data_IF_179849217652
#
_entry.id   IF_179849217652
#
_cell.length_a   1.000
_cell.length_b   1.000
_cell.length_c   1.000
_cell.angle_alpha   90.00
_cell.angle_beta   90.00
_cell.angle_gamma   90.00
#
_symmetry.space_group_name_H-M   'P 1'
#
loop_
_entity.id
_entity.type
_entity.pdbx_description
1 polymer ?
#
# COMPACT_ATOMS: atom_id res chain seq x y z
N UNK A 1 14.78 0.01 -1.70
CA UNK A 1 13.65 0.83 -1.68
C UNK A 1 13.63 2.14 -2.07
N UNK A 2 12.43 2.83 -2.89
CA UNK A 2 13.41 4.27 -3.45
C UNK A 2 12.01 4.83 -2.42
N UNK A 3 12.41 6.62 -2.21
CA UNK A 3 12.23 6.96 -1.33
C UNK A 3 10.50 7.39 -2.59
N UNK A 4 9.13 7.67 -1.96
CA UNK A 4 8.32 7.90 -2.87
C UNK A 4 7.43 8.67 -1.92
N UNK A 5 6.28 8.87 -2.74
CA UNK A 5 4.66 9.60 -2.04
C UNK A 5 3.90 9.12 -2.81
N UNK A 6 3.01 8.59 -2.20
CA UNK A 6 2.09 7.60 -1.67
C UNK A 6 0.54 8.20 -1.18
N UNK A 7 -0.55 7.85 -1.59
CA UNK A 7 -1.79 7.88 -1.01
C UNK A 7 -2.32 6.45 -0.47
N UNK A 8 -2.53 7.02 1.04
CA UNK A 8 -3.70 5.58 2.04
C UNK A 8 -4.38 5.92 2.05
N UNK A 9 -5.83 4.80 2.14
CA UNK A 9 -6.98 5.04 1.68
C UNK A 9 -7.54 4.74 3.64
N UNK A 10 -8.41 6.27 3.99
CA UNK A 10 -8.80 5.96 5.43
C UNK A 10 -9.74 6.41 5.67
N UNK A 11 -10.51 5.61 6.53
CA UNK A 11 -11.81 5.83 6.83
C UNK A 11 -11.97 7.04 7.74
N UNK A 12 -13.30 7.92 7.95
CA UNK A 12 -13.49 8.98 8.34
C UNK A 12 -15.00 8.97 8.50
N UNK A 13 -15.37 10.28 9.37
CA UNK A 13 -16.86 10.26 9.21
C UNK A 13 -17.71 10.47 8.00
N UNK A 14 -16.89 11.08 7.16
CA UNK A 14 -17.40 11.72 6.34
C UNK A 14 -17.31 11.01 5.11
N UNK A 15 -16.58 9.36 5.22
CA UNK A 15 -16.81 8.81 4.22
C UNK A 15 -15.12 8.00 3.85
N UNK A 16 -14.76 7.62 3.00
CA UNK A 16 -13.09 7.42 2.88
C UNK A 16 -12.91 7.99 2.02
N UNK A 17 -11.53 8.15 2.16
CA UNK A 17 -10.70 9.30 1.36
C UNK A 17 -9.00 9.08 1.05
N UNK A 18 -8.29 9.56 0.41
CA UNK A 18 -6.62 9.13 0.14
C UNK A 18 -6.36 10.41 1.05
N UNK A 19 -4.94 9.63 2.01
CA UNK A 19 -4.40 10.86 2.24
C UNK A 19 -2.64 10.78 1.83
N UNK A 20 -2.52 11.72 1.30
CA UNK A 20 -0.86 11.46 1.20
C UNK A 20 -0.17 11.25 1.87
N UNK A 21 0.99 10.49 1.36
CA UNK A 21 1.88 9.97 2.99
C UNK A 21 3.15 9.67 2.05
N UNK A 22 4.48 10.23 2.94
CA UNK A 22 5.66 10.22 2.08
C UNK A 22 6.14 8.86 2.91
N UNK A 23 6.91 8.24 2.01
CA UNK A 23 7.94 6.79 2.23
C UNK A 23 8.28 6.31 1.88
N UNK A 24 8.79 4.81 1.39
CA UNK A 24 9.19 3.66 0.32
C UNK A 24 8.33 2.96 -0.59
N UNK A 25 8.81 2.62 -1.60
CA UNK A 25 8.19 2.08 -2.53
C UNK A 25 9.30 1.04 -3.08
N UNK A 26 8.20 -0.12 -3.00
CA UNK A 26 9.06 -1.69 -3.49
C UNK A 26 8.15 -2.57 -4.71
N UNK A 27 8.79 -2.17 -6.35
CA UNK A 27 7.11 -3.50 -6.73
C UNK A 27 7.89 -4.76 -6.88
N UNK A 28 7.24 -5.39 -6.15
CA UNK A 28 7.17 -7.44 -6.31
C UNK A 28 6.77 -8.29 -7.25
N UNK A 29 6.74 -8.45 -7.81
CA UNK A 29 6.46 -9.86 -9.05
C UNK A 29 5.61 -10.95 -8.29
N UNK A 30 4.12 -11.77 -8.03
CA UNK A 30 4.05 -12.54 -8.00
C UNK A 30 4.60 -13.98 -8.71
N UNK A 31 4.18 -15.18 -8.36
CA UNK A 31 4.95 -16.62 -8.82
C UNK A 31 3.87 -16.15 -10.17
N UNK A 32 2.83 -15.98 -10.67
CA UNK A 32 2.52 -15.58 -12.29
C UNK A 32 2.94 -14.40 -12.64
N UNK A 33 3.92 -13.72 -12.60
CA UNK A 33 4.58 -12.46 -12.64
C UNK A 33 3.88 -10.98 -12.87
N UNK A 34 2.62 -10.98 -12.11
CA UNK A 34 1.86 -9.88 -11.82
C UNK A 34 2.91 -8.64 -11.02
N UNK A 35 2.74 -7.89 -11.35
CA UNK A 35 3.53 -6.75 -9.97
C UNK A 35 2.62 -5.82 -9.25
N UNK A 36 2.96 -6.01 -8.19
CA UNK A 36 2.29 -4.99 -7.01
C UNK A 36 3.24 -4.59 -6.14
N UNK A 37 2.66 -3.12 -6.05
CA UNK A 37 3.82 -2.32 -5.57
C UNK A 37 3.34 -1.71 -4.30
N UNK A 38 4.09 -2.16 -3.55
CA UNK A 38 4.07 -1.82 -1.78
C UNK A 38 4.14 -0.58 -1.64
N UNK A 39 3.50 0.06 -0.77
CA UNK A 39 4.54 1.09 0.03
C UNK A 39 4.46 1.19 1.58
N UNK A 40 5.91 1.62 2.00
CA UNK A 40 6.22 1.57 3.22
C UNK A 40 6.16 2.76 4.12
N UNK A 41 6.03 3.05 5.41
CA UNK A 41 5.78 4.37 5.92
C UNK A 41 5.73 3.78 7.62
N UNK A 42 6.31 4.87 8.17
CA UNK A 42 6.66 5.15 9.53
C UNK A 42 5.23 5.24 10.15
N UNK A 43 4.58 4.60 10.91
CA UNK A 43 3.50 4.68 11.81
C UNK A 43 3.69 4.94 12.77
N UNK A 44 4.49 4.65 13.43
CA UNK A 44 4.94 5.48 14.98
C UNK A 44 6.65 4.68 14.97
N UNK A 45 6.81 5.23 16.77
CA UNK A 45 8.53 5.46 16.25
C UNK A 45 8.54 3.67 16.61
N UNK A 46 7.99 2.80 16.56
CA UNK A 46 8.12 1.43 16.88
C UNK A 46 7.19 0.29 15.71
N UNK A 47 6.51 0.73 14.53
CA UNK A 47 6.10 0.70 13.67
C UNK A 47 5.80 1.14 12.49
N UNK A 48 6.32 0.29 11.52
CA UNK A 48 6.16 0.24 10.05
C UNK A 48 5.16 -0.43 9.33
N UNK A 49 4.26 0.66 8.52
CA UNK A 49 2.69 -0.01 7.83
C UNK A 49 3.18 -0.05 6.86
N UNK A 50 2.50 -0.81 5.66
CA UNK A 50 2.65 -1.40 4.62
C UNK A 50 1.26 -1.15 3.81
N UNK A 51 1.32 -0.56 2.83
CA UNK A 51 0.10 -0.18 2.25
C UNK A 51 0.29 -0.62 0.37
N UNK A 52 -0.70 -1.19 -0.13
CA UNK A 52 -0.54 -1.86 -1.83
C UNK A 52 -1.54 -0.33 -2.30
N UNK A 53 0.23 0.21 -3.40
CA UNK A 53 0.03 1.18 -3.61
C UNK A 53 -1.28 1.77 -4.08
N UNK A 54 -2.14 0.98 -5.32
CA UNK A 54 -3.53 1.36 -6.08
C UNK A 54 -4.60 1.22 -5.49
N UNK A 55 -4.55 0.43 -4.59
CA UNK A 55 -5.90 0.77 -3.90
C UNK A 55 -6.00 1.40 -2.42
N UNK A 56 -4.43 1.58 -2.10
CA UNK A 56 -4.19 2.65 -0.82
C UNK A 56 -4.48 1.61 0.61
N UNK A 57 -4.58 0.60 0.98
CA UNK A 57 -5.21 -0.22 1.88
C UNK A 57 -4.35 -0.96 2.11
N UNK A 58 -3.91 -1.11 3.93
CA UNK A 58 -3.30 -1.62 4.43
C UNK A 58 -2.94 -2.79 4.31
N UNK A 59 -1.99 -3.09 4.51
CA UNK A 59 -1.75 -5.06 4.47
C UNK A 59 -1.47 -5.49 5.49
N UNK A 60 -0.23 -4.94 6.26
CA UNK A 60 0.24 -5.38 7.23
C UNK A 60 1.30 -4.45 8.30
N UNK A 61 1.66 -4.65 8.94
CA UNK A 61 2.70 -3.44 9.83
C UNK A 61 3.97 -4.59 10.94
N UNK A 62 5.02 -4.00 11.02
CA UNK A 62 6.05 -4.74 11.66
C UNK A 62 6.85 -3.67 12.21
N UNK A 63 7.87 -4.08 12.99
CA UNK A 63 8.96 -3.61 14.18
C UNK A 63 9.58 -2.80 13.39
N UNK A 64 10.00 -3.40 12.20
CA UNK A 64 11.07 -2.62 11.18
C UNK A 64 10.56 -3.06 9.44
N UNK A 65 11.46 -2.16 8.52
CA UNK A 65 10.79 -1.75 7.39
C UNK A 65 11.34 -3.09 7.00
N UNK A 66 12.25 -3.63 6.93
CA UNK A 66 12.85 -4.91 6.40
C UNK A 66 11.90 -6.74 6.63
N UNK A 67 11.40 -5.90 7.80
CA UNK A 67 11.01 -7.19 8.22
C UNK A 67 9.18 -6.90 7.59
N UNK A 68 8.77 -5.74 7.77
CA UNK A 68 7.33 -5.96 6.84
C UNK A 68 7.54 -5.73 5.54
N UNK A 69 8.68 -5.80 4.88
CA UNK A 69 9.03 -6.54 3.80
C UNK A 69 8.61 -7.89 3.41
N UNK A 70 9.67 -8.47 4.35
CA UNK A 70 9.38 -10.30 4.16
C UNK A 70 8.16 -10.34 4.91
N UNK A 71 7.51 -10.29 5.42
CA UNK A 71 6.04 -10.18 5.86
C UNK A 71 4.89 -10.15 4.29
N UNK A 72 5.15 -9.35 3.80
CA UNK A 72 4.27 -9.13 3.11
C UNK A 72 4.55 -9.97 1.67
N UNK A 73 6.17 -10.44 1.86
CA UNK A 73 6.47 -11.27 0.50
C UNK A 73 5.41 -12.56 0.99
N UNK A 74 5.10 -12.86 2.10
CA UNK A 74 4.65 -14.05 2.59
C UNK A 74 3.34 -14.48 1.55
N UNK A 75 3.05 -13.23 1.56
CA UNK A 75 0.97 -12.87 1.14
C UNK A 75 0.88 -12.29 -0.13
N UNK A 76 2.08 -12.24 -1.21
CA UNK A 76 1.94 -11.05 -2.21
C UNK A 76 0.55 -11.73 -3.25
N UNK A 77 0.85 -13.77 -3.27
CA UNK A 77 -0.21 -14.00 -4.36
C UNK A 77 -2.19 -13.59 -3.90
N UNK A 78 -2.29 -13.01 -2.25
CA UNK A 78 -3.20 -13.05 -1.45
C UNK A 78 -3.58 -11.76 -2.34
N UNK A 79 -2.79 -11.07 -1.72
CA UNK A 79 -2.36 -9.20 -2.37
C UNK A 79 -2.93 -8.95 -3.59
N UNK A 80 -2.51 -9.66 -4.46
CA UNK A 80 -2.87 -9.05 -5.71
C UNK A 80 -4.28 -10.02 -6.40
N UNK A 81 -4.58 -10.92 -5.56
CA UNK A 81 -6.26 -11.63 -5.67
C UNK A 81 -6.87 -10.45 -5.21
N UNK A 82 -6.64 -9.97 -3.79
CA UNK A 82 -7.52 -9.48 -3.14
C UNK A 82 -7.83 -7.64 -3.81
N UNK A 83 -7.03 -6.84 -4.27
CA UNK A 83 -6.75 -6.07 -4.83
C UNK A 83 -7.27 -5.87 -6.34
N UNK A 84 -7.52 -7.00 -7.08
CA UNK A 84 -8.69 -7.52 -8.03
C UNK A 84 -10.27 -7.29 -8.24
N UNK A 85 -10.51 -6.78 -6.66
CA UNK A 85 -11.81 -7.20 -5.91
C UNK A 85 -12.66 -5.73 -5.75
N UNK A 86 -11.22 -4.64 -5.51
CA UNK A 86 -11.29 -3.75 -4.75
C UNK A 86 -11.05 -2.11 -5.53
N UNK A 87 -11.47 -2.08 -7.02
CA UNK A 87 -11.79 -1.22 -8.17
C UNK A 87 -12.21 0.05 -7.33
N UNK A 88 -13.36 0.26 -6.20
CA UNK A 88 -13.61 1.20 -5.52
C UNK A 88 -12.35 2.13 -5.08
N UNK A 89 -11.85 1.12 -4.57
CA UNK A 89 -10.49 2.11 -3.74
C UNK A 89 -9.08 2.41 -4.71
N UNK A 90 -9.11 1.51 -5.95
CA UNK A 90 -8.23 2.23 -7.16
C UNK A 90 -8.92 3.18 -7.44
N UNK A 91 -10.14 3.63 -7.85
CA UNK A 91 -10.70 4.76 -8.25
C UNK A 91 -10.68 6.14 -7.34
N UNK A 92 -10.14 5.70 -6.23
CA UNK A 92 -10.30 6.89 -5.13
C UNK A 92 -8.29 7.52 -5.49
N UNK A 93 -7.37 6.31 -5.19
CA UNK A 93 -6.44 6.25 -5.48
C UNK A 93 -6.06 7.45 -6.70
N UNK A 94 -6.69 7.01 -7.92
CA UNK A 94 -6.18 7.00 -8.95
C UNK A 94 -6.07 8.44 -9.17
N UNK A 95 -8.09 9.04 -8.60
CA UNK A 95 -8.19 10.56 -8.39
C UNK A 95 -7.40 11.61 -7.81
N UNK A 96 -6.85 10.52 -6.48
CA UNK A 96 -5.73 11.69 -5.73
C UNK A 96 -4.89 11.65 -6.49
N UNK A 97 -3.93 11.09 -7.45
CA UNK A 97 -3.11 11.32 -7.93
C UNK A 97 -3.15 12.07 -9.14
N UNK A 98 -4.26 11.77 -9.55
CA UNK A 98 -4.94 13.04 -10.87
C UNK A 98 -4.76 14.32 -10.36
N UNK A 99 -5.30 14.68 -9.55
CA UNK A 99 -5.73 15.72 -8.67
C UNK A 99 -4.15 16.68 -8.12
N UNK A 100 -3.29 15.87 -8.74
CA UNK A 100 -1.64 15.97 -7.45
C UNK A 100 -1.47 16.47 -6.22
#
# INVERSE_FOLDING_TARGET
>A
MKKCTFYRTVYSSGGVKAVKTDGFCETLTDKNGHEITLCFHKASDFVWGVTEKSTGLGVCQSDKRMNALEEAKKYIDLIYDKVQTLGKYQEIVAKAYAEG
#
